data_IF_016789392883
#
_entry.id   IF_016789392883
#
_cell.length_a   1.000
_cell.length_b   1.000
_cell.length_c   1.000
_cell.angle_alpha   90.00
_cell.angle_beta   90.00
_cell.angle_gamma   90.00
#
_symmetry.space_group_name_H-M   'P 1'
#
loop_
_entity.id
_entity.type
_entity.pdbx_description
1 polymer ?
#
# COMPACT_ATOMS: atom_id res chain seq x y z
N UNK A 1 -10.77 16.30 -15.47
CA UNK A 1 -11.57 15.00 -15.85
C UNK A 1 -11.37 14.64 -17.47
N UNK A 2 -12.20 15.62 -17.72
CA UNK A 2 -12.18 15.13 -19.30
C UNK A 2 -10.95 15.01 -20.43
N UNK A 3 -10.48 15.62 -20.02
CA UNK A 3 -8.97 15.33 -20.71
C UNK A 3 -7.92 14.12 -19.56
N UNK A 4 -8.19 13.81 -18.37
CA UNK A 4 -8.12 12.84 -17.96
C UNK A 4 -8.74 11.85 -18.33
N UNK A 5 -9.67 11.75 -18.52
CA UNK A 5 -10.43 10.32 -19.07
C UNK A 5 -10.00 10.19 -20.26
N UNK A 6 -10.25 10.95 -21.48
CA UNK A 6 -9.66 10.86 -22.32
C UNK A 6 -8.13 10.63 -22.77
N UNK A 7 -7.33 10.68 -21.71
CA UNK A 7 -5.94 10.16 -22.22
C UNK A 7 -5.63 8.49 -21.67
N UNK A 8 -6.64 8.64 -20.56
CA UNK A 8 -6.50 7.41 -19.89
C UNK A 8 -7.45 6.02 -20.13
N UNK A 9 -8.63 6.17 -20.57
CA UNK A 9 -9.20 5.55 -21.50
C UNK A 9 -8.84 4.31 -21.80
N UNK A 10 -8.83 3.47 -21.48
CA UNK A 10 -8.00 1.68 -21.96
C UNK A 10 -9.07 0.83 -21.19
N UNK A 11 -10.47 0.82 -22.37
CA UNK A 11 -11.12 -0.30 -21.78
C UNK A 11 -10.81 -1.80 -21.58
N UNK A 12 -9.88 -2.70 -22.07
CA UNK A 12 -9.26 -3.60 -21.85
C UNK A 12 -8.15 -3.39 -20.57
N UNK A 13 -7.91 -2.47 -20.19
CA UNK A 13 -7.26 -2.43 -18.92
C UNK A 13 -7.77 -2.66 -17.70
N UNK A 14 -9.28 -2.38 -17.31
CA UNK A 14 -10.46 -2.99 -16.12
C UNK A 14 -9.88 -4.79 -16.45
N UNK A 15 -10.27 -5.35 -17.18
CA UNK A 15 -10.34 -7.06 -17.88
C UNK A 15 -9.04 -7.50 -17.61
N UNK A 16 -7.57 -6.85 -17.60
CA UNK A 16 -6.08 -7.29 -17.50
C UNK A 16 -5.83 -7.08 -16.41
N UNK A 17 -6.76 -5.80 -15.38
CA UNK A 17 -5.72 -5.18 -13.75
C UNK A 17 -6.85 -6.87 -13.15
N UNK A 18 -8.20 -7.16 -13.60
CA UNK A 18 -8.62 -8.44 -12.77
C UNK A 18 -7.99 -9.73 -12.90
N UNK A 19 -7.29 -9.95 -14.40
CA UNK A 19 -6.74 -11.42 -14.77
C UNK A 19 -5.42 -11.13 -13.97
N UNK A 20 -4.54 -10.63 -13.74
CA UNK A 20 -3.67 -9.94 -13.09
C UNK A 20 -3.62 -9.98 -11.40
N UNK A 21 -4.87 -9.58 -10.90
CA UNK A 21 -5.34 -10.12 -9.56
C UNK A 21 -5.37 -11.58 -9.64
N UNK A 22 -6.30 -11.83 -10.02
CA UNK A 22 -6.92 -13.38 -10.10
C UNK A 22 -5.10 -14.32 -9.98
N UNK A 23 -4.18 -13.97 -11.37
CA UNK A 23 -3.21 -14.53 -11.53
C UNK A 23 -1.86 -14.70 -10.75
N UNK A 24 -2.08 -13.70 -9.70
CA UNK A 24 -1.24 -13.30 -8.91
C UNK A 24 -0.67 -13.95 -7.71
N UNK A 25 -1.71 -14.41 -7.51
CA UNK A 25 -1.82 -15.48 -6.00
C UNK A 25 -1.19 -14.76 -4.65
N UNK A 26 -0.96 -15.78 -3.50
CA UNK A 26 -0.22 -15.80 -2.55
C UNK A 26 0.91 -15.08 -2.33
N UNK A 27 1.19 -13.53 -1.85
CA UNK A 27 2.61 -13.23 -1.59
C UNK A 27 3.29 -13.62 -0.29
N UNK A 28 2.67 -13.74 0.87
CA UNK A 28 3.23 -13.98 1.92
C UNK A 28 4.78 -14.49 2.29
N UNK A 29 5.28 -15.80 1.33
CA UNK A 29 6.38 -15.98 0.95
C UNK A 29 7.42 -15.31 0.59
N UNK A 30 7.30 -14.21 -0.75
CA UNK A 30 7.90 -13.39 -1.24
C UNK A 30 8.15 -12.13 -0.11
N UNK A 31 6.97 -11.70 0.59
CA UNK A 31 6.93 -11.01 1.80
C UNK A 31 8.00 -11.01 2.35
N UNK A 32 8.30 -12.10 3.43
CA UNK A 32 9.13 -12.38 3.80
C UNK A 32 10.44 -11.69 3.82
N UNK A 33 11.03 -11.63 2.46
CA UNK A 33 11.88 -11.61 1.86
C UNK A 33 12.51 -9.88 1.77
N UNK A 34 11.51 -9.10 1.98
CA UNK A 34 11.31 -7.70 2.45
C UNK A 34 12.79 -7.01 3.41
N UNK A 35 13.98 -7.09 3.28
CA UNK A 35 14.87 -6.49 4.61
C UNK A 35 14.63 -4.78 4.64
N UNK A 36 14.23 -4.18 3.96
CA UNK A 36 14.32 -2.73 4.11
C UNK A 36 13.13 -2.30 4.82
N UNK A 37 13.09 -1.56 5.74
CA UNK A 37 12.18 -1.01 6.73
C UNK A 37 10.75 -0.55 5.78
N UNK A 38 9.62 -1.13 6.24
CA UNK A 38 8.60 -0.55 5.74
C UNK A 38 7.59 -0.52 6.20
N UNK A 39 6.40 0.40 5.84
CA UNK A 39 5.16 0.40 6.18
C UNK A 39 3.75 0.56 5.82
N UNK A 40 2.89 0.26 6.71
CA UNK A 40 1.75 -0.62 5.41
C UNK A 40 0.82 0.75 5.99
N UNK A 41 0.11 1.18 4.90
CA UNK A 41 -0.69 2.62 5.54
C UNK A 41 -2.33 1.85 5.38
N UNK A 42 -3.26 1.77 5.66
CA UNK A 42 -4.63 0.46 5.61
C UNK A 42 -5.78 2.14 5.73
N UNK A 43 -6.83 1.81 5.33
CA UNK A 43 -7.92 2.47 5.92
C UNK A 43 -8.66 1.59 6.43
N UNK A 44 -9.06 1.53 7.77
CA UNK A 44 -9.96 0.90 8.60
C UNK A 44 -11.50 0.64 8.05
N UNK A 45 -12.35 1.36 7.26
CA UNK A 45 -13.37 1.31 6.94
C UNK A 45 -13.23 1.36 5.30
N UNK A 46 -12.36 0.69 4.81
CA UNK A 46 -11.91 0.27 3.27
C UNK A 46 -13.29 -0.98 3.00
N UNK A 47 -13.99 -0.47 2.11
CA UNK A 47 -14.72 -1.33 1.59
C UNK A 47 -14.56 -2.46 0.33
N UNK A 48 -13.58 -2.36 -0.25
CA UNK A 48 -12.84 -2.83 -1.18
C UNK A 48 -11.73 -4.14 -1.03
N UNK A 49 -10.76 -3.84 0.10
CA UNK A 49 -9.63 -4.47 0.58
C UNK A 49 -9.93 -4.38 2.31
N UNK A 50 -10.84 -5.11 2.51
CA UNK A 50 -10.93 -5.35 4.16
C UNK A 50 -9.37 -5.05 5.04
N UNK A 51 -9.45 -4.16 6.56
CA UNK A 51 -8.34 -4.15 7.13
C UNK A 51 -7.23 -4.94 7.26
N UNK A 52 -8.02 -6.37 7.12
CA UNK A 52 -7.48 -7.87 7.81
C UNK A 52 -6.07 -7.60 6.70
N UNK A 53 -6.38 -7.19 5.18
CA UNK A 53 -5.44 -7.57 4.30
C UNK A 53 -4.31 -6.67 4.63
N UNK A 54 -3.88 -5.21 5.36
CA UNK A 54 -3.16 -4.46 5.52
C UNK A 54 -2.64 -5.29 6.70
N UNK A 55 -3.53 -6.05 7.99
CA UNK A 55 -2.43 -6.29 8.76
C UNK A 55 -2.11 -7.54 8.67
N UNK A 56 -2.28 -8.28 7.66
CA UNK A 56 -1.96 -9.37 6.83
C UNK A 56 -0.25 -9.10 6.17
N UNK A 57 -0.34 -8.38 5.43
CA UNK A 57 0.33 -7.99 4.43
C UNK A 57 2.16 -7.31 5.80
N UNK A 58 1.48 -6.70 6.78
CA UNK A 58 2.61 -6.11 7.53
C UNK A 58 2.87 -7.20 7.96
N UNK A 59 2.14 -8.12 8.87
CA UNK A 59 2.82 -9.65 9.76
C UNK A 59 3.38 -10.11 8.82
N UNK A 60 3.47 -10.21 7.43
CA UNK A 60 4.46 -10.75 6.55
C UNK A 60 5.89 -10.58 6.34
N UNK A 61 5.46 -8.90 6.42
CA UNK A 61 7.11 -8.30 6.18
C UNK A 61 7.67 -8.02 7.53
N UNK A 62 9.04 -8.74 7.90
CA UNK A 62 9.69 -8.51 8.95
C UNK A 62 9.63 -7.19 9.25
N UNK A 63 9.56 -6.71 10.89
CA UNK A 63 10.09 -5.56 11.02
C UNK A 63 8.99 -4.19 10.44
N UNK A 64 8.09 -4.69 9.47
CA UNK A 64 7.62 -3.69 9.15
C UNK A 64 6.41 -3.13 10.54
N UNK A 65 6.09 -1.47 10.05
CA UNK A 65 5.01 -0.93 10.84
C UNK A 65 3.76 -0.48 10.16
N UNK A 66 2.44 -1.20 10.90
CA UNK A 66 1.40 -0.99 10.65
C UNK A 66 0.84 0.49 11.14
N UNK A 67 -0.02 1.24 9.98
CA UNK A 67 -0.96 2.66 10.28
C UNK A 67 -2.08 2.51 9.93
N UNK A 68 -3.19 2.04 10.85
CA UNK A 68 -4.39 2.28 10.56
C UNK A 68 -5.00 3.42 10.79
N UNK A 69 -6.06 4.14 9.79
CA UNK A 69 -6.66 5.15 9.46
C UNK A 69 -8.05 4.94 10.13
N UNK A 70 -8.52 5.13 10.87
CA UNK A 70 -9.66 5.81 11.03
C UNK A 70 -10.77 6.29 10.09
N UNK A 71 -12.48 6.14 9.60
CA UNK A 71 -13.12 7.02 8.25
C UNK A 71 -12.14 6.73 7.06
N UNK A 72 -10.79 5.92 7.16
CA UNK A 72 -10.61 6.02 5.71
C UNK A 72 -11.01 4.55 4.78
N UNK A 73 -11.64 4.90 3.83
CA UNK A 73 -11.90 3.96 2.78
C UNK A 73 -10.62 3.54 2.12
N UNK A 74 -11.28 2.70 0.47
CA UNK A 74 -10.29 2.62 -0.78
C UNK A 74 -8.86 3.05 -1.06
N UNK A 75 -10.12 4.60 -1.05
CA UNK A 75 -8.87 6.15 -2.11
C UNK A 75 -8.31 6.39 -0.92
N UNK A 76 -7.79 7.54 -2.06
CA UNK A 76 -6.36 8.94 -1.52
C UNK A 76 -7.25 10.20 -1.14
N UNK A 77 -7.47 10.59 0.07
CA UNK A 77 -8.24 11.42 0.58
C UNK A 77 -7.19 12.41 0.57
N UNK A 78 -7.17 13.56 -0.33
CA UNK A 78 -6.51 15.01 -0.12
C UNK A 78 -6.24 15.65 1.13
N UNK A 79 -7.28 15.37 2.20
CA UNK A 79 -7.31 15.70 3.61
C UNK A 79 -6.40 14.87 4.42
N UNK A 80 -5.88 13.77 4.24
CA UNK A 80 -4.77 12.69 4.25
C UNK A 80 -3.62 12.66 4.01
N UNK A 81 -3.30 13.78 3.09
CA UNK A 81 -2.19 13.77 2.33
C UNK A 81 -0.56 13.60 3.20
N UNK A 82 -1.14 14.63 4.64
CA UNK A 82 0.00 14.72 5.67
C UNK A 82 0.24 13.44 6.21
N UNK A 83 -0.57 12.47 6.09
CA UNK A 83 -0.80 11.26 6.84
C UNK A 83 -0.16 10.44 5.93
N UNK A 84 -0.21 10.28 4.49
CA UNK A 84 0.58 9.29 3.64
C UNK A 84 1.64 9.63 3.37
N UNK A 85 2.39 11.48 3.98
CA UNK A 85 3.99 11.73 3.81
C UNK A 85 4.20 11.90 5.07
N UNK A 86 3.67 11.13 5.93
CA UNK A 86 4.51 11.02 7.18
C UNK A 86 4.66 9.75 7.32
N UNK A 87 4.58 8.56 6.63
CA UNK A 87 4.17 7.31 6.46
C UNK A 87 5.24 7.07 5.31
N UNK A 88 5.46 7.45 4.54
CA UNK A 88 6.53 7.22 3.43
C UNK A 88 8.18 7.86 4.25
N UNK A 89 7.88 9.20 4.39
CA UNK A 89 8.68 9.69 5.27
C UNK A 89 9.41 8.97 6.27
N UNK A 90 8.36 8.11 7.38
CA UNK A 90 9.22 7.54 8.31
C UNK A 90 10.35 6.25 7.78
N UNK A 91 9.61 5.28 6.64
CA UNK A 91 10.11 4.34 5.78
C UNK A 91 11.34 4.73 5.37
N UNK A 92 11.01 5.69 5.00
CA UNK A 92 12.43 6.60 4.39
C UNK A 92 13.71 6.91 5.24
N UNK A 93 13.32 7.36 6.25
CA UNK A 93 13.76 8.13 7.38
C UNK A 93 14.82 6.68 8.22
N UNK A 94 13.93 5.81 8.50
CA UNK A 94 14.33 4.42 8.96
C UNK A 94 15.50 3.54 8.19
N UNK A 95 15.58 3.86 6.83
CA UNK A 95 15.79 2.94 5.79
C UNK A 95 17.38 3.78 5.71
N UNK A 96 17.33 5.43 5.37
CA UNK A 96 19.02 6.19 5.71
C UNK A 96 19.31 5.68 7.42
N UNK A 97 18.87 5.64 8.18
CA UNK A 97 19.24 5.50 9.80
C UNK A 97 20.17 3.26 9.87
N UNK A 98 18.97 2.83 9.02
CA UNK A 98 19.66 1.19 8.90
C UNK A 98 20.85 1.46 8.19
N UNK A 99 20.79 2.43 6.81
CA UNK A 99 22.41 2.19 6.34
C UNK A 99 23.43 3.21 6.29
N UNK A 100 23.09 3.81 7.63
CA UNK A 100 24.55 4.73 8.31
C UNK A 100 24.62 3.56 9.55
N UNK A 101 24.52 2.98 9.49
CA UNK A 101 24.61 1.52 10.63
C UNK A 101 25.41 0.34 10.30
N UNK A 102 25.26 0.62 9.03
CA UNK A 102 25.83 -0.63 8.03
C UNK A 102 27.30 -0.07 8.14
#
# INVERSE_FOLDING_TARGET
VTRDVNRSLYPVGTARQMAAIVANGDRREKLKNIEVPAVVLHGIDDPLIPIEGGRDTAASIPGAEIREVPGMGHDFPLALAGTFADAIEAAAKRASAAKAAE
#
